data_IF_640395076486
#
_entry.id   IF_640395076486
#
_cell.length_a   1.000
_cell.length_b   1.000
_cell.length_c   1.000
_cell.angle_alpha   90.00
_cell.angle_beta   90.00
_cell.angle_gamma   90.00
#
_symmetry.space_group_name_H-M   'P 1'
#
loop_
_entity.id
_entity.type
_entity.pdbx_description
1 polymer ?
#
# COMPACT_ATOMS: atom_id res chain seq x y z
N UNK A 1 20.42 70.54 9.67
CA UNK A 1 18.84 70.55 10.53
C UNK A 1 18.02 70.37 9.99
N UNK A 2 16.94 70.00 10.10
CA UNK A 2 15.15 69.31 10.16
C UNK A 2 15.04 69.73 8.45
N UNK A 3 14.55 69.21 7.53
CA UNK A 3 13.29 68.27 8.23
C UNK A 3 13.36 66.74 7.35
N UNK A 4 12.69 65.78 8.01
CA UNK A 4 12.69 64.43 7.85
C UNK A 4 11.06 64.52 7.97
N UNK A 5 10.86 63.58 6.68
CA UNK A 5 9.28 62.48 7.38
C UNK A 5 8.20 63.57 6.23
N UNK A 6 8.55 62.83 5.27
CA UNK A 6 6.85 62.98 4.53
C UNK A 6 7.10 62.08 2.94
N UNK A 7 7.62 61.01 2.85
CA UNK A 7 7.51 59.89 1.93
C UNK A 7 7.62 58.82 2.46
N UNK A 8 7.41 58.60 4.10
CA UNK A 8 6.96 56.82 4.52
C UNK A 8 5.60 56.52 4.48
N UNK A 9 5.14 56.52 3.56
CA UNK A 9 3.69 56.46 3.47
C UNK A 9 2.65 56.12 2.09
N UNK A 10 3.40 55.31 1.20
CA UNK A 10 3.36 54.33 -0.18
C UNK A 10 4.55 53.65 -0.31
N UNK A 11 4.56 52.35 0.05
CA UNK A 11 3.98 51.66 -0.71
C UNK A 11 4.18 50.30 0.52
N UNK A 12 3.55 49.65 1.35
CA UNK A 12 3.01 48.61 2.04
C UNK A 12 1.71 48.05 1.38
N UNK A 13 2.10 47.56 0.35
CA UNK A 13 0.23 46.78 -0.80
C UNK A 13 0.94 45.20 -0.78
N UNK A 14 0.45 44.61 0.51
CA UNK A 14 0.00 43.29 0.53
C UNK A 14 0.38 42.19 -0.16
N UNK A 15 1.64 41.77 -0.13
CA UNK A 15 2.07 40.49 0.33
C UNK A 15 0.88 39.53 1.04
N UNK A 16 0.14 39.31 -0.03
CA UNK A 16 -1.27 38.65 0.36
C UNK A 16 -0.43 37.00 0.01
N UNK A 17 0.22 36.78 0.92
CA UNK A 17 0.96 34.46 1.06
C UNK A 17 -0.31 34.24 0.77
N UNK A 18 -0.94 33.79 -0.40
CA UNK A 18 -1.73 33.31 -1.30
C UNK A 18 -1.02 31.78 -0.45
N UNK A 19 -1.17 31.30 0.34
CA UNK A 19 -1.14 30.02 0.70
C UNK A 19 -2.21 29.44 0.03
N UNK A 20 -2.36 29.11 -1.21
CA UNK A 20 -3.21 28.12 -1.75
C UNK A 20 -2.69 26.71 -0.40
N UNK A 21 -3.92 26.70 0.49
CA UNK A 21 -4.03 25.09 0.96
C UNK A 21 -4.64 24.19 -0.31
N UNK A 22 -2.83 23.40 -0.30
CA UNK A 22 -3.30 22.32 -0.98
C UNK A 22 -4.73 21.17 -0.83
N UNK A 23 -5.67 21.74 -1.74
CA UNK A 23 -6.93 20.65 -1.40
C UNK A 23 -6.39 19.45 -2.04
N UNK A 24 -6.36 18.55 -0.81
CA UNK A 24 -5.40 17.18 -0.68
C UNK A 24 -6.65 16.68 -1.93
N UNK A 25 -6.44 16.10 -2.43
CA UNK A 25 -6.92 15.51 -3.61
C UNK A 25 -7.62 13.79 -3.34
N UNK A 26 -9.40 14.11 -3.17
CA UNK A 26 -9.92 12.93 -2.65
C UNK A 26 -9.63 11.88 -2.49
N UNK A 27 -9.16 10.97 -1.43
CA UNK A 27 -8.88 9.60 -1.89
C UNK A 27 -10.10 8.78 -2.20
N UNK A 28 -11.19 8.78 -2.18
CA UNK A 28 -12.42 8.23 -2.46
C UNK A 28 -13.54 9.17 -3.43
N UNK A 29 -14.38 8.61 -4.08
CA UNK A 29 -15.01 9.46 -4.82
C UNK A 29 -16.41 8.86 -4.84
N UNK A 30 -17.23 9.65 -4.52
CA UNK A 30 -18.86 9.47 -4.42
C UNK A 30 -19.46 9.88 -5.64
N UNK A 31 -19.97 8.98 -6.11
CA UNK A 31 -20.84 9.13 -7.01
C UNK A 31 -21.73 8.07 -7.70
N UNK A 32 -23.40 8.82 -8.66
CA UNK A 32 -24.50 8.05 -8.74
C UNK A 32 -24.28 6.56 -9.58
N UNK A 33 -23.10 6.18 -9.43
CA UNK A 33 -22.99 4.58 -9.88
C UNK A 33 -21.84 3.85 -9.01
N UNK A 34 -21.98 3.76 -7.60
CA UNK A 34 -21.43 3.07 -7.23
C UNK A 34 -20.86 1.40 -7.49
N UNK A 35 -20.38 1.63 -8.61
CA UNK A 35 -19.66 0.20 -9.13
C UNK A 35 -18.33 0.09 -9.22
N UNK A 36 -17.70 0.07 -8.03
CA UNK A 36 -16.33 -0.42 -8.53
C UNK A 36 -15.93 -0.40 -9.55
N UNK A 37 -15.07 -0.04 -10.58
CA UNK A 37 -14.69 -0.03 -11.63
C UNK A 37 -13.49 -0.79 -11.91
N UNK A 38 -13.18 -2.23 -12.29
CA UNK A 38 -11.91 -2.70 -12.29
C UNK A 38 -11.02 -2.30 -13.64
N UNK A 39 -9.91 -1.05 -13.29
CA UNK A 39 -9.40 -0.52 -14.15
C UNK A 39 -8.88 -1.13 -14.95
N UNK A 40 -8.56 -1.23 -16.51
CA UNK A 40 -7.47 -2.02 -17.29
C UNK A 40 -6.20 -1.85 -17.01
N UNK A 41 -5.44 -3.15 -16.60
CA UNK A 41 -4.01 -3.27 -16.68
C UNK A 41 -3.49 -1.84 -17.86
N UNK A 42 -2.38 -1.60 -17.19
CA UNK A 42 -1.51 -0.39 -18.38
C UNK A 42 -0.76 -0.95 -19.05
N UNK A 43 -0.98 -1.54 -20.21
CA UNK A 43 0.07 -2.15 -21.30
C UNK A 43 1.32 -1.46 -21.38
N UNK A 44 1.60 -0.58 -21.25
CA UNK A 44 2.53 0.34 -21.44
C UNK A 44 3.72 0.31 -20.41
N UNK A 45 3.38 -0.28 -19.12
CA UNK A 45 4.66 -0.23 -18.77
C UNK A 45 4.95 -1.70 -18.55
N UNK A 46 6.55 -1.89 -18.56
CA UNK A 46 7.32 -3.20 -18.61
C UNK A 46 7.40 -4.00 -16.95
N UNK A 47 6.93 -4.87 -16.88
CA UNK A 47 7.11 -5.67 -15.91
C UNK A 47 8.58 -6.59 -15.62
N UNK A 48 8.40 -6.85 -15.10
CA UNK A 48 9.82 -7.51 -14.36
C UNK A 48 9.99 -7.89 -12.95
N UNK A 49 10.65 -9.25 -12.65
CA UNK A 49 10.47 -9.69 -11.06
C UNK A 49 12.18 -9.68 -11.31
N UNK A 50 11.82 -9.80 -9.62
CA UNK A 50 13.13 -9.81 -8.87
C UNK A 50 13.64 -11.35 -8.88
N UNK A 51 14.71 -11.94 -8.34
CA UNK A 51 14.66 -13.10 -7.74
C UNK A 51 13.86 -13.58 -6.67
N UNK A 52 13.38 -15.28 -7.15
CA UNK A 52 12.85 -15.65 -5.61
C UNK A 52 13.54 -15.99 -4.52
N UNK A 53 12.54 -15.55 -3.57
CA UNK A 53 12.91 -15.51 -2.01
C UNK A 53 12.11 -16.83 -1.30
N UNK A 54 12.97 -17.46 -0.21
CA UNK A 54 12.06 -18.25 0.28
C UNK A 54 11.73 -18.05 1.94
N UNK A 55 10.40 -18.03 2.78
CA UNK A 55 10.59 -17.72 4.09
C UNK A 55 11.12 -18.90 4.34
N UNK A 56 11.57 -19.05 5.66
CA UNK A 56 12.20 -19.79 6.52
C UNK A 56 10.73 -21.12 7.01
N UNK A 57 10.91 -22.43 7.62
CA UNK A 57 9.94 -23.31 7.19
C UNK A 57 8.79 -23.55 6.34
N UNK A 58 9.04 -22.90 4.71
CA UNK A 58 7.75 -22.97 4.02
C UNK A 58 8.64 -23.76 2.75
N UNK A 59 7.87 -24.25 2.07
CA UNK A 59 8.05 -24.92 0.93
C UNK A 59 7.55 -23.93 -0.86
N UNK A 60 7.89 -22.91 -0.72
CA UNK A 60 7.16 -22.02 -1.56
C UNK A 60 8.48 -20.91 -1.81
N UNK A 61 8.82 -20.71 -3.05
CA UNK A 61 9.34 -19.43 -3.82
C UNK A 61 8.39 -18.22 -3.97
N UNK A 62 8.84 -16.80 -3.16
CA UNK A 62 7.97 -16.10 -4.01
C UNK A 62 8.61 -15.46 -4.85
N UNK A 63 8.30 -15.03 -6.09
CA UNK A 63 9.11 -14.08 -7.05
C UNK A 63 7.60 -12.79 -7.18
N UNK A 64 8.77 -11.47 -6.30
CA UNK A 64 8.14 -10.24 -6.14
C UNK A 64 8.15 -9.98 -7.83
N UNK A 65 6.87 -9.19 -8.18
CA UNK A 65 7.01 -8.47 -9.35
C UNK A 65 6.43 -7.38 -9.49
N UNK A 66 6.90 -6.04 -10.29
CA UNK A 66 6.69 -4.47 -10.31
C UNK A 66 7.30 -4.13 -11.65
N UNK A 67 6.77 -2.86 -11.74
CA UNK A 67 7.43 -2.34 -13.26
C UNK A 67 8.52 -1.67 -13.16
N UNK A 68 8.89 -1.79 -14.08
CA UNK A 68 10.62 -1.56 -14.40
C UNK A 68 10.75 0.29 -14.13
N UNK A 69 11.40 0.81 -14.11
CA UNK A 69 11.36 2.37 -12.66
C UNK A 69 12.63 2.53 -13.85
N UNK A 70 12.36 3.30 -15.08
CA UNK A 70 13.72 4.35 -15.79
C UNK A 70 13.53 6.02 -15.04
N UNK A 71 14.58 6.56 -14.67
CA UNK A 71 14.73 7.51 -13.95
C UNK A 71 15.15 8.81 -15.24
N UNK A 72 14.34 9.79 -15.17
CA UNK A 72 14.32 11.02 -16.29
C UNK A 72 15.94 11.64 -15.56
N UNK A 73 16.96 11.95 -16.69
CA UNK A 73 17.82 12.70 -15.73
C UNK A 73 17.64 14.11 -15.44
N UNK A 74 17.46 14.50 -14.35
CA UNK A 74 17.97 15.46 -14.14
C UNK A 74 19.14 16.34 -14.10
N UNK A 75 19.38 17.70 -15.03
CA UNK A 75 20.44 18.47 -15.25
C UNK A 75 21.53 18.47 -14.00
N UNK A 76 22.33 17.63 -13.86
CA UNK A 76 24.14 17.77 -13.28
C UNK A 76 24.94 16.37 -13.17
N UNK A 77 24.86 16.18 -14.55
CA UNK A 77 26.41 15.17 -14.47
C UNK A 77 27.37 15.05 -13.83
N UNK A 78 27.70 15.22 -12.80
CA UNK A 78 29.11 15.16 -12.37
C UNK A 78 30.03 14.12 -12.92
N UNK A 79 31.06 14.41 -13.73
CA UNK A 79 32.39 13.33 -14.00
C UNK A 79 32.46 12.00 -13.64
N UNK A 80 32.83 11.08 -14.22
CA UNK A 80 33.35 9.77 -14.37
C UNK A 80 32.62 8.91 -13.24
N UNK A 81 31.81 8.01 -14.29
CA UNK A 81 31.86 6.32 -13.98
C UNK A 81 31.20 5.91 -15.12
N UNK A 82 31.60 4.94 -15.49
CA UNK A 82 30.87 3.99 -16.80
C UNK A 82 29.73 4.36 -17.02
N UNK A 83 29.02 4.02 -18.26
CA UNK A 83 27.74 3.88 -18.77
C UNK A 83 26.59 3.05 -18.75
N UNK A 84 26.74 2.90 -17.46
CA UNK A 84 25.64 1.74 -17.34
C UNK A 84 24.14 2.22 -17.11
N UNK A 85 23.29 1.98 -17.75
CA UNK A 85 22.19 3.32 -17.33
C UNK A 85 21.26 3.60 -16.22
N UNK A 86 20.91 4.45 -15.88
CA UNK A 86 20.03 5.38 -14.58
C UNK A 86 18.92 4.00 -14.70
N UNK A 87 18.60 3.13 -14.57
CA UNK A 87 17.57 2.17 -14.55
C UNK A 87 17.69 1.03 -13.42
N UNK A 88 16.53 1.60 -12.55
CA UNK A 88 16.40 0.62 -11.41
C UNK A 88 15.88 -0.69 -11.63
N UNK A 89 16.49 -1.93 -11.44
CA UNK A 89 15.91 -3.66 -11.74
C UNK A 89 15.37 -3.74 -10.65
N UNK A 90 16.22 -3.75 -9.23
CA UNK A 90 15.12 -3.83 -8.10
C UNK A 90 14.02 -3.25 -8.02
N UNK A 91 13.24 -4.35 -7.44
CA UNK A 91 11.66 -4.41 -6.94
C UNK A 91 11.07 -4.31 -6.16
N UNK A 92 11.77 -4.93 -5.11
CA UNK A 92 11.47 -5.06 -3.44
C UNK A 92 12.49 -4.94 -2.63
N UNK A 93 12.58 -4.85 -1.43
CA UNK A 93 13.04 -4.53 -0.18
C UNK A 93 12.61 -5.86 0.54
N UNK A 94 13.99 -6.50 0.84
CA UNK A 94 13.03 -7.67 1.72
C UNK A 94 14.18 -7.35 3.46
N UNK A 95 13.13 -7.51 4.38
CA UNK A 95 13.34 -7.82 5.87
C UNK A 95 13.08 -9.15 6.16
N UNK A 96 13.34 -9.42 7.28
CA UNK A 96 13.72 -11.03 7.89
C UNK A 96 12.42 -11.91 7.22
N UNK A 97 10.96 -11.44 7.56
CA UNK A 97 9.66 -12.14 7.18
C UNK A 97 8.92 -11.11 6.50
N UNK A 98 9.42 -9.69 5.95
CA UNK A 98 8.70 -8.91 5.17
C UNK A 98 9.26 -8.46 3.66
N UNK A 99 8.63 -8.61 3.04
CA UNK A 99 8.57 -7.97 1.37
C UNK A 99 8.18 -6.21 1.47
N UNK A 100 8.86 -5.48 1.11
CA UNK A 100 8.03 -3.99 0.56
C UNK A 100 8.23 -3.67 -0.64
N UNK A 101 7.51 -2.77 -1.09
CA UNK A 101 7.71 -2.39 -2.43
C UNK A 101 6.43 -1.31 -2.90
N UNK A 102 6.38 -1.44 -4.15
CA UNK A 102 5.46 -1.03 -4.84
C UNK A 102 4.95 -2.59 -6.41
N UNK A 103 4.78 -3.41 -5.72
CA UNK A 103 4.37 -4.58 -6.37
C UNK A 103 3.29 -4.82 -7.13
N UNK A 104 3.37 -4.84 -8.42
CA UNK A 104 2.25 -5.27 -9.07
C UNK A 104 1.41 -6.84 -8.75
N UNK A 105 2.19 -7.14 -8.16
CA UNK A 105 1.77 -9.12 -8.18
C UNK A 105 3.59 -9.45 -7.09
N UNK A 106 2.49 -10.70 -6.52
CA UNK A 106 3.46 -11.57 -6.08
C UNK A 106 3.26 -13.23 -7.22
N UNK A 107 4.28 -13.85 -7.40
CA UNK A 107 4.26 -15.13 -7.87
C UNK A 107 4.33 -15.84 -6.94
N UNK A 108 3.97 -17.29 -6.34
CA UNK A 108 4.43 -18.35 -5.93
C UNK A 108 4.58 -19.53 -6.44
N UNK A 109 5.65 -20.32 -5.96
CA UNK A 109 6.19 -21.86 -7.03
C UNK A 109 6.79 -22.71 -5.66
N UNK A 110 5.52 -23.95 -6.08
CA UNK A 110 6.46 -24.70 -5.31
C UNK A 110 7.30 -24.82 -5.32
N UNK A 111 8.91 -25.43 -4.33
CA UNK A 111 10.04 -26.08 -4.44
C UNK A 111 10.28 -27.05 -5.37
N UNK A 112 9.30 -27.87 -5.49
CA UNK A 112 9.37 -28.99 -6.62
C UNK A 112 8.84 -29.05 -7.86
N UNK A 113 8.41 -28.03 -8.08
CA UNK A 113 7.52 -27.61 -9.11
C UNK A 113 8.05 -26.56 -9.90
N UNK A 114 7.65 -26.56 -11.28
CA UNK A 114 7.70 -25.35 -12.41
C UNK A 114 6.76 -24.86 -12.09
N UNK A 115 5.60 -24.79 -11.78
CA UNK A 115 4.27 -24.30 -11.93
C UNK A 115 4.49 -22.96 -11.10
N UNK A 116 3.72 -21.81 -11.61
CA UNK A 116 4.08 -20.75 -10.80
C UNK A 116 2.63 -19.90 -11.27
N UNK A 117 2.13 -19.16 -9.86
CA UNK A 117 0.76 -18.71 -9.70
C UNK A 117 1.12 -17.28 -9.52
N UNK A 118 0.22 -16.57 -10.25
CA UNK A 118 0.03 -14.96 -9.19
C UNK A 118 -0.54 -15.18 -8.21
N UNK A 119 -0.38 -13.78 -6.78
CA UNK A 119 -1.14 -13.74 -5.91
C UNK A 119 -2.87 -13.60 -6.19
N UNK A 120 -3.07 -12.76 -7.40
CA UNK A 120 -4.44 -12.11 -7.74
C UNK A 120 -4.15 -11.97 -9.43
N UNK A 121 -5.02 -12.29 -10.08
CA UNK A 121 -5.65 -11.74 -11.63
C UNK A 121 -6.22 -10.33 -11.72
N UNK A 122 -5.98 -10.00 -10.88
CA UNK A 122 -6.75 -8.76 -10.78
C UNK A 122 -5.66 -7.70 -10.78
N UNK A 123 -5.71 -6.41 -11.13
CA UNK A 123 -4.67 -5.46 -11.22
C UNK A 123 -4.32 -5.06 -9.09
N UNK A 124 -3.61 -4.97 -8.49
CA UNK A 124 -3.30 -4.42 -7.23
C UNK A 124 -1.93 -4.07 -7.25
N UNK A 125 -1.99 -2.90 -6.13
CA UNK A 125 -0.77 -2.82 -5.89
C UNK A 125 0.01 -2.73 -4.22
N UNK A 126 0.97 -3.54 -3.96
CA UNK A 126 1.12 -4.55 -2.86
C UNK A 126 1.97 -3.65 -2.23
N UNK A 127 1.83 -2.98 -0.68
CA UNK A 127 2.94 -1.95 -0.50
C UNK A 127 3.96 -3.00 0.56
N UNK A 128 2.90 -3.95 1.39
CA UNK A 128 3.78 -4.65 2.44
C UNK A 128 3.36 -6.52 2.48
N UNK A 129 3.99 -7.32 2.61
CA UNK A 129 3.87 -8.49 2.39
C UNK A 129 4.71 -9.38 3.68
N UNK A 130 4.27 -9.87 4.71
CA UNK A 130 4.13 -9.88 5.84
C UNK A 130 4.13 -11.58 6.44
N UNK A 131 5.20 -12.02 6.38
CA UNK A 131 5.10 -13.34 7.08
C UNK A 131 4.67 -13.56 8.49
N UNK A 132 3.72 -14.56 9.19
CA UNK A 132 3.62 -14.27 10.15
C UNK A 132 4.15 -15.41 10.79
N UNK A 133 5.81 -15.58 10.96
CA UNK A 133 6.72 -16.27 11.31
C UNK A 133 6.41 -17.10 12.67
N UNK A 134 6.43 -16.38 14.06
CA UNK A 134 6.11 -16.86 15.19
C UNK A 134 4.66 -17.01 15.41
N UNK A 135 3.77 -16.95 14.52
CA UNK A 135 2.40 -17.58 14.42
C UNK A 135 2.29 -19.25 13.88
N UNK A 136 3.09 -19.07 12.62
CA UNK A 136 3.18 -20.72 12.02
C UNK A 136 4.58 -21.74 12.50
N UNK A 137 5.36 -21.11 13.45
CA UNK A 137 5.95 -21.87 14.76
C UNK A 137 4.62 -22.30 15.95
N UNK A 138 4.00 -21.35 16.26
CA UNK A 138 3.25 -21.76 17.71
C UNK A 138 2.18 -22.66 16.92
N UNK A 139 1.63 -22.76 15.52
CA UNK A 139 -0.07 -23.45 14.97
C UNK A 139 0.06 -24.25 13.97
N UNK A 140 1.30 -24.22 13.44
CA UNK A 140 1.59 -24.60 12.00
C UNK A 140 0.88 -23.69 10.85
N UNK A 141 0.05 -22.53 11.25
CA UNK A 141 -0.41 -21.82 9.87
C UNK A 141 0.37 -21.45 9.48
N UNK A 142 0.62 -21.34 8.22
CA UNK A 142 1.61 -20.20 7.22
C UNK A 142 0.48 -19.08 6.60
N UNK A 143 0.34 -18.48 7.59
CA UNK A 143 -0.20 -16.99 7.00
C UNK A 143 0.96 -15.65 6.86
N UNK A 144 -0.23 -14.98 5.23
CA UNK A 144 0.83 -13.75 4.99
C UNK A 144 0.14 -12.52 5.23
N UNK A 145 0.02 -11.71 5.50
CA UNK A 145 -0.51 -10.11 5.90
C UNK A 145 -0.15 -9.40 4.60
N UNK A 146 -0.80 -9.07 3.94
CA UNK A 146 -0.66 -7.88 2.92
C UNK A 146 -1.39 -6.18 3.20
N UNK A 147 -0.64 -5.12 2.93
CA UNK A 147 -1.09 -3.85 2.89
C UNK A 147 -0.92 -4.00 1.64
N UNK A 148 -2.12 -3.24 0.33
CA UNK A 148 -2.74 -3.21 -0.82
C UNK A 148 -3.34 -2.15 -1.20
N UNK A 149 -3.30 -1.74 -1.77
CA UNK A 149 -4.58 -1.42 -2.90
C UNK A 149 -5.20 -2.07 -3.68
N UNK A 150 -6.55 -2.15 -4.31
CA UNK A 150 -7.25 -2.94 -4.96
C UNK A 150 -7.94 -2.63 -5.60
N UNK A 151 -8.20 -1.26 -6.00
CA UNK A 151 -9.26 -0.07 -6.71
C UNK A 151 -9.10 1.19 -6.86
N UNK A 152 -9.49 1.26 -8.07
CA UNK A 152 -9.50 3.41 -8.46
C UNK A 152 -10.30 4.11 -7.66
N UNK A 153 -10.31 3.95 -6.36
CA UNK A 153 -11.27 4.23 -5.25
C UNK A 153 -11.78 5.86 -5.39
N UNK A 154 -10.47 6.60 -5.88
CA UNK A 154 -10.47 7.89 -6.31
C UNK A 154 -11.05 8.20 -7.81
N UNK A 155 -11.20 6.88 -8.84
CA UNK A 155 -11.61 7.21 -10.36
C UNK A 155 -10.63 7.63 -11.03
N UNK A 156 -9.46 8.15 -10.94
CA UNK A 156 -8.46 8.84 -11.95
C UNK A 156 -7.64 7.75 -12.53
N UNK A 157 -8.19 6.64 -12.93
CA UNK A 157 -7.93 5.35 -14.05
C UNK A 157 -6.74 5.33 -13.36
N UNK A 158 -5.98 5.00 -12.21
CA UNK A 158 -4.55 4.20 -11.60
C UNK A 158 -5.06 3.36 -10.60
N UNK A 159 -4.75 2.76 -10.15
CA UNK A 159 -4.42 1.65 -8.81
C UNK A 159 -2.91 2.18 -8.22
N UNK A 160 -3.17 3.01 -7.46
CA UNK A 160 -1.77 3.65 -6.69
C UNK A 160 -1.90 3.86 -5.18
N UNK A 161 -0.85 4.19 -4.41
CA UNK A 161 -0.98 4.82 -3.19
C UNK A 161 -1.95 5.68 -2.60
N UNK A 162 -2.42 6.92 -3.51
CA UNK A 162 -3.75 7.64 -3.65
C UNK A 162 -4.94 7.07 -3.35
N UNK A 163 -5.01 5.51 -3.83
CA UNK A 163 -6.51 4.83 -3.33
C UNK A 163 -6.56 4.18 -1.64
N UNK A 164 -7.61 3.87 -1.95
CA UNK A 164 -7.75 3.39 0.05
C UNK A 164 -6.99 2.24 0.02
N UNK A 165 -6.06 2.27 1.09
CA UNK A 165 -4.79 0.97 1.52
C UNK A 165 -5.86 -0.10 2.10
N UNK A 166 -5.71 -1.92 1.92
CA UNK A 166 -6.82 -2.32 2.49
C UNK A 166 -5.99 -3.63 3.05
N UNK A 167 -6.61 -4.21 3.95
CA UNK A 167 -5.71 -5.31 4.21
C UNK A 167 -5.65 -6.47 4.04
N UNK A 168 -5.28 -7.90 3.72
CA UNK A 168 -5.61 -9.06 3.33
C UNK A 168 -4.75 -9.53 3.99
N UNK A 169 -4.98 -11.49 3.96
CA UNK A 169 -4.96 -11.91 4.31
C UNK A 169 -4.77 -13.42 3.64
N UNK A 170 -3.28 -14.32 3.42
CA UNK A 170 -3.34 -15.74 2.49
C UNK A 170 -2.27 -17.13 2.84
N UNK A 171 -2.92 -17.94 2.51
CA UNK A 171 -2.01 -19.17 2.82
C UNK A 171 -0.08 -18.39 2.30
N UNK A 172 0.85 -19.09 2.65
CA UNK A 172 1.97 -19.10 2.24
C UNK A 172 2.24 -19.42 0.78
N UNK A 173 1.22 -19.72 0.12
CA UNK A 173 1.42 -20.10 -0.78
C UNK A 173 0.86 -19.35 -2.47
N UNK A 174 0.36 -18.39 -1.60
CA UNK A 174 -0.89 -17.41 -2.07
C UNK A 174 -1.97 -17.49 -2.19
N UNK A 175 -2.85 -18.97 -2.00
CA UNK A 175 -4.09 -19.60 -2.11
C UNK A 175 -4.77 -18.82 -0.45
N UNK A 176 -6.15 -18.67 -1.16
CA UNK A 176 -7.14 -18.14 0.07
C UNK A 176 -6.70 -16.76 0.23
N UNK A 177 -6.46 -16.31 -0.32
CA UNK A 177 -6.25 -14.57 -0.71
C UNK A 177 -7.52 -13.75 -0.31
N UNK A 178 -7.56 -13.26 0.87
CA UNK A 178 -8.95 -12.68 1.34
C UNK A 178 -8.88 -11.34 1.88
N UNK A 179 -9.74 -10.10 1.61
CA UNK A 179 -10.06 -9.11 1.87
C UNK A 179 -10.62 -9.37 3.27
N UNK A 180 -9.97 -8.79 4.36
CA UNK A 180 -10.14 -8.65 5.63
C UNK A 180 -10.51 -7.06 5.79
N UNK A 181 -9.82 -5.75 5.59
CA UNK A 181 -10.40 -4.77 5.87
C UNK A 181 -12.34 -4.30 5.27
N UNK A 182 -12.79 -3.78 5.63
CA UNK A 182 -14.23 -3.25 4.92
C UNK A 182 -13.76 -2.72 3.84
N UNK A 183 -15.35 -2.60 2.73
CA UNK A 183 -15.26 -1.90 1.52
C UNK A 183 -15.08 -0.01 1.74
N UNK A 184 -14.67 0.47 1.11
CA UNK A 184 -14.52 2.17 1.59
C UNK A 184 -13.85 2.66 2.91
N UNK A 185 -13.23 1.46 3.61
CA UNK A 185 -12.67 2.45 5.00
C UNK A 185 -10.80 1.92 4.62
N UNK A 186 -10.43 2.69 5.00
CA UNK A 186 -8.79 2.73 4.60
C UNK A 186 -7.90 2.19 6.33
N UNK A 187 -7.52 1.42 6.09
CA UNK A 187 -6.66 0.70 7.13
C UNK A 187 -5.45 1.83 7.10
N UNK A 188 -5.66 2.20 8.94
CA UNK A 188 -4.85 2.67 9.63
C UNK A 188 -3.25 2.10 9.99
N UNK A 189 -3.90 1.38 10.41
CA UNK A 189 -2.79 0.30 11.18
C UNK A 189 -3.19 -1.15 11.20
N UNK A 190 -2.19 -1.95 11.34
CA UNK A 190 -2.44 -3.57 11.95
C UNK A 190 -1.20 -3.93 13.27
N UNK A 191 -1.38 -4.76 13.84
CA UNK A 191 -0.51 -5.86 14.48
C UNK A 191 -0.75 -6.72 15.17
N UNK A 192 0.60 -8.04 15.45
CA UNK A 192 0.44 -8.79 15.66
C UNK A 192 0.70 -8.85 17.18
N UNK A 193 -0.34 -9.28 18.17
CA UNK A 193 -0.71 -9.80 19.34
C UNK A 193 -0.02 -11.60 19.32
N UNK A 194 0.93 -11.94 19.59
CA UNK A 194 1.48 -13.41 19.47
C UNK A 194 1.61 -14.02 20.46
N UNK A 195 0.91 -13.80 21.75
CA UNK A 195 0.63 -14.23 22.76
C UNK A 195 -1.07 -14.37 22.45
N UNK A 196 -1.44 -14.28 21.86
CA UNK A 196 -2.82 -14.54 21.68
C UNK A 196 -3.20 -15.05 19.97
N UNK A 197 -2.48 -15.03 19.21
CA UNK A 197 -2.28 -15.54 17.81
C UNK A 197 -3.03 -14.58 17.39
N UNK A 198 -3.22 -13.42 17.56
CA UNK A 198 -4.21 -12.33 16.88
C UNK A 198 -3.73 -11.43 16.39
N UNK A 199 -4.05 -11.19 14.66
CA UNK A 199 -3.75 -9.42 14.20
C UNK A 199 -4.68 -8.70 14.80
N UNK A 200 -4.44 -8.06 15.04
CA UNK A 200 -5.32 -6.18 15.70
C UNK A 200 -5.08 -5.59 14.18
N UNK A 201 -6.59 -5.18 13.97
CA UNK A 201 -6.56 -3.72 12.73
C UNK A 201 -6.89 -2.13 13.10
N UNK A 202 -7.37 -1.36 12.28
CA UNK A 202 -7.92 -0.12 12.64
C UNK A 202 -8.16 0.52 10.89
N UNK A 203 -9.15 0.06 10.96
CA UNK A 203 -10.09 1.35 9.72
C UNK A 203 -10.65 2.72 10.05
N UNK A 204 -10.58 3.19 8.75
CA UNK A 204 -11.23 4.93 9.07
C UNK A 204 -12.52 4.78 8.52
N UNK A 205 -13.37 4.85 8.45
CA UNK A 205 -14.62 5.08 7.43
C UNK A 205 -15.40 6.46 7.09
N UNK A 206 -15.32 7.44 5.76
CA UNK A 206 -15.48 8.51 5.64
C UNK A 206 -17.24 8.64 5.90
N UNK A 207 -16.97 8.92 7.32
CA UNK A 207 -18.88 8.88 7.46
C UNK A 207 -19.66 10.37 6.61
N UNK A 208 -18.42 11.16 6.30
CA UNK A 208 -19.72 12.15 5.66
C UNK A 208 -19.43 12.61 4.20
N UNK A 209 -18.67 11.78 3.48
CA UNK A 209 -18.66 11.38 2.46
C UNK A 209 -17.64 12.34 1.85
N UNK A 210 -17.12 13.19 2.29
CA UNK A 210 -16.04 14.36 1.92
C UNK A 210 -14.91 13.56 0.82
N UNK A 211 -14.94 12.63 1.25
CA UNK A 211 -13.10 11.59 0.32
C UNK A 211 -12.04 11.95 1.03
N UNK A 212 -12.35 12.56 2.53
CA UNK A 212 -11.20 12.56 2.80
C UNK A 212 -11.15 11.89 4.47
N UNK A 213 -10.07 11.26 4.63
CA UNK A 213 -10.14 10.37 6.02
C UNK A 213 -9.46 11.37 7.01
N UNK A 214 -10.50 12.31 7.94
CA UNK A 214 -10.25 13.08 9.16
C UNK A 214 -10.70 12.89 10.54
N UNK A 215 -10.77 14.17 11.17
CA UNK A 215 -11.06 14.06 12.23
C UNK A 215 -12.87 13.55 12.81
N UNK A 216 -13.43 13.96 11.65
CA UNK A 216 -15.10 13.65 11.55
C UNK A 216 -15.67 12.65 11.18
N UNK A 217 -14.38 11.48 11.13
CA UNK A 217 -14.73 10.28 10.66
C UNK A 217 -14.80 9.16 11.71
N UNK A 218 -14.88 7.78 11.23
CA UNK A 218 -15.01 6.85 12.53
C UNK A 218 -14.17 5.77 12.03
N UNK A 219 -13.73 5.53 13.81
CA UNK A 219 -12.42 4.40 13.64
C UNK A 219 -13.13 3.45 13.58
N UNK A 220 -13.23 1.79 13.31
CA UNK A 220 -13.18 0.74 13.24
C UNK A 220 -12.09 -0.18 14.43
N UNK A 221 -12.30 -0.97 14.95
CA UNK A 221 -11.06 -1.51 15.54
C UNK A 221 -12.00 -2.93 15.29
N UNK A 222 -10.95 -3.71 14.88
CA UNK A 222 -11.18 -5.24 14.25
C UNK A 222 -10.09 -6.38 14.95
N UNK A 223 -9.87 -7.56 15.29
CA UNK A 223 -9.46 -8.68 15.23
C UNK A 223 -9.76 -9.85 14.27
N UNK A 224 -8.51 -10.73 14.36
CA UNK A 224 -8.59 -12.26 13.76
C UNK A 224 -7.67 -12.67 14.36
N UNK A 225 -9.01 -13.81 14.91
CA UNK A 225 -7.76 -15.32 15.53
C UNK A 225 -7.39 -15.98 14.53
N UNK A 226 -6.17 -16.11 14.56
CA UNK A 226 -5.14 -17.21 13.46
C UNK A 226 -5.07 -18.04 13.66
N UNK A 227 -5.84 -18.53 14.97
CA UNK A 227 -5.72 -20.27 15.37
C UNK A 227 -6.66 -20.46 14.92
N UNK A 228 -8.00 -19.79 14.81
CA UNK A 228 -8.91 -20.41 13.94
C UNK A 228 -8.73 -21.02 12.18
N UNK A 229 -9.59 -21.81 12.33
CA UNK A 229 -9.40 -22.39 10.50
C UNK A 229 -9.78 -21.28 9.52
N UNK A 230 -11.19 -20.56 10.36
CA UNK A 230 -11.19 -19.36 9.44
C UNK A 230 -10.88 -18.13 9.57
N UNK A 231 -10.81 -17.01 9.09
CA UNK A 231 -9.83 -15.92 9.39
C UNK A 231 -11.23 -15.20 9.11
N UNK A 232 -12.61 -14.91 11.02
CA UNK A 232 -13.54 -14.14 10.89
C UNK A 232 -12.67 -13.15 11.42
N UNK A 233 -13.24 -11.95 10.83
CA UNK A 233 -12.81 -10.17 11.65
C UNK A 233 -14.09 -10.24 12.83
N UNK A 234 -13.84 -9.94 13.82
CA UNK A 234 -14.22 -9.59 15.23
C UNK A 234 -14.08 -8.17 15.58
N UNK A 235 -14.75 -7.29 15.69
CA UNK A 235 -15.34 -5.83 16.14
C UNK A 235 -15.47 -5.94 17.77
N UNK A 236 -14.38 -4.66 18.26
CA UNK A 236 -14.21 -4.65 19.05
C UNK A 236 -14.58 -3.15 19.66
N UNK A 237 -15.08 -2.67 20.93
CA UNK A 237 -15.03 -1.30 21.24
C UNK A 237 -13.59 -0.89 22.68
N UNK A 238 -12.71 -0.88 22.24
CA UNK A 238 -11.50 -0.61 23.56
C UNK A 238 -11.59 1.03 23.53
N UNK A 239 -12.79 2.30 23.57
CA UNK A 239 -13.46 2.84 23.64
C UNK A 239 -14.83 2.93 23.89
#
# INVERSE_FOLDING_TARGET
MKKYFKYIALILVGTVISCREEVQKPKVSYGASNKVSVTKADTTQIEIADLPIQLEGTSYLIHPVGDLRVFERGSKARFGTSSVNDVSFTISNLGEYEITGYLQNLKFQKVDSDSIRPLSDKPILILTATYLKTVADKTHNNVMVYTLTDSDTNKDGKIDTSDIKTLYLSDISGENFTKVSADLQELVDWSLIESKNRLYFRTIEDTNQNGQFDKNDVLHYNYIDLASKKWEVKSYKPI
#
